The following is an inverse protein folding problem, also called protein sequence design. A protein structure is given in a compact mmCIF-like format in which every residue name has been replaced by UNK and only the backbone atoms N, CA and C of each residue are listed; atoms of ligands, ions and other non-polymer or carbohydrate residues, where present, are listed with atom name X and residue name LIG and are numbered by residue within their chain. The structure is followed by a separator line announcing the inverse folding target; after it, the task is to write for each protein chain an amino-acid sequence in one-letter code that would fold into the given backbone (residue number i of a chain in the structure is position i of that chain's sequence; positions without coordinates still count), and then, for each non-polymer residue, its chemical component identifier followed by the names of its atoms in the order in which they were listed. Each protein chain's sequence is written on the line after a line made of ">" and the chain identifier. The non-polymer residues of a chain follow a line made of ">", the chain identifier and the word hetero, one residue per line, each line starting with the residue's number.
data_IF_090484744364
#
_entry.id   IF_090484744364
#
_cell.length_a   1.000
_cell.length_b   1.000
_cell.length_c   1.000
_cell.angle_alpha   90.00
_cell.angle_beta   90.00
_cell.angle_gamma   90.00
#
_symmetry.space_group_name_H-M   'P 1'
#
loop_
_entity.id
_entity.type
_entity.pdbx_description
1 polymer ?
#
# COMPACT_ATOMS: atom_id res chain seq x y z
N UNK A 1 23.18 -4.56 -43.04
CA UNK A 1 23.66 -4.63 -41.99
C UNK A 1 23.90 -3.44 -40.21
N UNK A 2 24.44 -2.45 -41.15
CA UNK A 2 24.89 -1.08 -39.75
C UNK A 2 23.13 -1.03 -39.86
N UNK A 3 22.49 -0.53 -40.22
CA UNK A 3 20.50 0.21 -40.08
C UNK A 3 20.04 -0.94 -39.28
N UNK A 4 20.46 -2.11 -39.25
CA UNK A 4 19.73 -3.18 -38.45
C UNK A 4 19.95 -3.13 -36.96
N UNK A 5 21.30 -3.06 -36.95
CA UNK A 5 22.78 -2.94 -35.26
C UNK A 5 21.55 -1.63 -34.89
N UNK A 6 22.17 0.23 -35.30
CA UNK A 6 20.99 0.74 -34.89
C UNK A 6 20.10 0.88 -34.26
N UNK A 7 19.00 -0.41 -35.39
CA UNK A 7 17.43 -0.13 -34.44
C UNK A 7 17.61 -0.76 -33.48
N UNK A 8 18.43 -2.06 -32.96
CA UNK A 8 18.27 -3.37 -32.31
C UNK A 8 18.89 -1.95 -30.85
N UNK A 9 19.70 -1.51 -31.22
CA UNK A 9 20.89 -0.65 -30.30
C UNK A 9 19.79 0.78 -29.51
N UNK A 10 18.64 1.30 -29.88
CA UNK A 10 17.66 2.27 -30.17
C UNK A 10 16.70 2.04 -29.17
N UNK A 11 15.88 0.81 -29.74
CA UNK A 11 14.98 0.01 -28.74
C UNK A 11 15.86 -0.76 -27.83
N UNK A 12 16.44 -1.02 -27.46
CA UNK A 12 17.26 -1.56 -26.38
C UNK A 12 17.42 -0.55 -25.75
N UNK A 13 17.86 0.71 -25.62
CA UNK A 13 18.10 2.06 -24.35
C UNK A 13 16.34 2.69 -24.49
N UNK A 14 15.68 2.33 -25.51
CA UNK A 14 14.36 3.08 -24.70
C UNK A 14 13.44 1.86 -23.79
N UNK A 15 14.11 0.81 -23.83
CA UNK A 15 13.28 -0.39 -23.04
C UNK A 15 14.16 0.03 -21.68
N UNK A 16 15.78 0.45 -21.31
CA UNK A 16 16.38 0.44 -20.27
C UNK A 16 15.59 1.91 -19.41
N UNK A 17 15.21 3.35 -20.47
CA UNK A 17 15.14 4.16 -20.06
C UNK A 17 13.83 3.90 -19.31
N UNK A 18 12.86 2.92 -20.15
CA UNK A 18 11.24 2.81 -19.85
C UNK A 18 11.26 2.11 -18.43
N UNK A 19 12.55 0.99 -18.17
CA UNK A 19 12.82 0.01 -17.06
C UNK A 19 13.06 0.88 -15.94
N UNK A 20 14.08 2.58 -16.09
CA UNK A 20 14.50 3.33 -15.05
C UNK A 20 13.02 4.00 -14.39
N UNK A 21 12.11 4.20 -14.80
CA UNK A 21 11.10 5.06 -14.23
C UNK A 21 9.71 4.43 -13.04
N UNK A 22 10.05 3.04 -13.01
CA UNK A 22 9.41 2.16 -12.09
C UNK A 22 9.85 1.52 -10.71
N UNK A 23 9.25 2.43 -9.97
CA UNK A 23 9.21 2.51 -8.67
C UNK A 23 8.59 1.62 -7.86
N UNK A 24 8.83 0.99 -6.56
CA UNK A 24 7.99 0.62 -5.97
C UNK A 24 7.48 1.23 -4.26
N UNK A 25 6.12 1.04 -3.50
CA UNK A 25 6.09 1.97 -2.54
C UNK A 25 5.33 0.73 -1.31
N UNK A 26 4.79 0.53 -0.42
CA UNK A 26 4.46 -0.29 0.57
C UNK A 26 3.62 0.18 1.59
N UNK A 27 2.77 -0.30 1.70
CA UNK A 27 1.30 0.17 2.81
C UNK A 27 0.70 -0.46 3.35
N UNK A 28 0.51 -0.23 4.58
CA UNK A 28 -0.26 -1.35 5.45
C UNK A 28 -1.73 -0.59 5.44
N UNK A 29 -2.88 -0.87 5.50
CA UNK A 29 -3.88 -0.11 5.94
C UNK A 29 -5.53 -0.96 6.08
N UNK A 30 -5.19 -2.12 6.74
CA UNK A 30 -6.44 -2.85 7.24
C UNK A 30 -6.50 -3.80 6.44
N UNK A 31 -7.46 -4.39 5.81
CA UNK A 31 -7.56 -5.86 4.60
C UNK A 31 -7.11 -4.99 3.47
N UNK A 32 -5.81 -5.57 2.90
CA UNK A 32 -5.39 -5.65 1.66
C UNK A 32 -6.26 -5.20 0.46
N UNK A 33 -7.47 -5.88 0.61
CA UNK A 33 -8.23 -5.96 -0.91
C UNK A 33 -9.10 -4.46 -0.92
N UNK A 34 -8.84 -4.08 -0.05
CA UNK A 34 -9.58 -2.33 0.17
C UNK A 34 -8.36 -1.47 -0.50
N UNK A 35 -6.88 -1.93 0.34
CA UNK A 35 -5.85 -0.65 0.42
C UNK A 35 -5.78 -1.18 -1.12
N UNK A 36 -5.42 -2.45 -2.12
CA UNK A 36 -5.32 -2.78 -3.21
C UNK A 36 -6.29 -1.98 -4.28
N UNK A 37 -7.63 -1.80 -4.30
CA UNK A 37 -8.50 -1.02 -4.67
C UNK A 37 -8.32 0.66 -5.04
N UNK A 38 -7.68 1.32 -3.43
CA UNK A 38 -7.70 1.88 -3.76
C UNK A 38 -6.24 2.95 -4.45
N UNK A 39 -5.64 1.66 -4.12
CA UNK A 39 -3.95 2.14 -5.50
C UNK A 39 -3.96 2.01 -6.63
N UNK A 40 -4.68 1.03 -7.48
CA UNK A 40 -5.15 0.43 -8.35
C UNK A 40 -5.58 1.42 -9.74
N UNK A 41 -6.91 2.55 -8.78
CA UNK A 41 -7.50 3.63 -9.23
C UNK A 41 -6.72 4.48 -9.66
N UNK A 42 -5.46 4.85 -9.34
CA UNK A 42 -4.28 5.86 -9.25
C UNK A 42 -3.47 5.89 -11.16
N UNK A 43 -4.01 7.06 -11.39
CA UNK A 43 -3.57 6.94 -12.97
C UNK A 43 -1.29 6.75 -12.38
N UNK A 44 -0.77 6.19 -12.97
CA UNK A 44 1.03 6.15 -13.32
C UNK A 44 0.99 4.74 -11.68
N UNK A 45 0.16 4.32 -11.43
CA UNK A 45 0.47 3.19 -10.43
C UNK A 45 -0.19 2.28 -11.63
N UNK A 46 1.03 0.98 -11.73
CA UNK A 46 1.19 0.19 -12.91
C UNK A 46 0.06 -1.52 -12.17
N UNK A 47 0.42 -1.38 -11.36
CA UNK A 47 0.69 -2.97 -10.15
C UNK A 47 -0.19 -2.50 -9.28
N UNK A 48 -0.84 -3.52 -8.03
CA UNK A 48 -0.81 -3.76 -6.95
C UNK A 48 -0.71 -5.36 -6.74
N UNK A 49 0.06 -5.22 -5.59
CA UNK A 49 -0.38 -7.12 -5.22
C UNK A 49 -0.29 -6.84 -4.40
N UNK A 50 -0.94 -7.83 -3.73
CA UNK A 50 -1.60 -8.01 -1.84
C UNK A 50 -0.51 -9.04 -0.93
N UNK A 51 -0.09 -8.08 0.08
CA UNK A 51 1.01 -9.31 0.65
C UNK A 51 0.99 -9.31 2.02
N UNK A 52 1.95 -9.31 2.39
CA UNK A 52 2.90 -9.78 4.20
C UNK A 52 4.11 -8.99 3.90
N UNK A 53 4.71 -8.02 4.86
CA UNK A 53 5.73 -7.47 5.05
C UNK A 53 5.36 -7.09 7.03
N UNK A 54 6.91 -6.87 7.30
CA UNK A 54 7.18 -6.10 8.47
C UNK A 54 7.32 -7.29 9.62
N UNK A 55 7.23 -8.62 9.34
CA UNK A 55 7.16 -9.59 10.24
C UNK A 55 8.66 -10.31 10.35
N UNK A 56 8.31 -11.48 11.01
CA UNK A 56 9.73 -12.46 10.66
C UNK A 56 9.75 -13.67 9.97
N UNK A 57 8.42 -14.09 10.35
CA UNK A 57 7.98 -15.41 9.61
C UNK A 57 8.40 -15.51 8.06
N UNK A 58 9.55 -16.70 7.96
CA UNK A 58 9.57 -16.15 5.79
C UNK A 58 8.62 -17.20 5.58
N UNK A 59 8.03 -16.90 4.49
CA UNK A 59 6.96 -17.54 3.38
C UNK A 59 5.53 -17.51 4.02
N UNK A 60 5.08 -16.69 5.08
CA UNK A 60 4.13 -16.81 5.68
C UNK A 60 3.37 -16.80 4.96
N UNK A 61 1.57 -18.08 5.55
CA UNK A 61 0.61 -17.89 5.02
C UNK A 61 -0.53 -16.91 5.10
N UNK A 62 -1.71 -16.49 4.79
CA UNK A 62 -2.69 -15.86 5.24
C UNK A 62 -3.28 -16.51 6.60
N UNK A 63 -3.12 -17.43 7.09
CA UNK A 63 -3.38 -17.93 8.35
C UNK A 63 -2.71 -17.60 9.08
N UNK A 64 -1.37 -18.02 9.09
CA UNK A 64 0.07 -17.66 10.24
C UNK A 64 -0.32 -16.09 10.16
N UNK A 65 -0.49 -15.11 9.36
CA UNK A 65 -0.28 -13.60 9.70
C UNK A 65 -1.84 -13.40 10.28
N UNK A 66 -3.18 -14.04 9.92
CA UNK A 66 -3.99 -13.26 10.33
C UNK A 66 -4.57 -14.09 12.30
N UNK A 67 -3.89 -15.45 11.93
CA UNK A 67 -4.20 -15.52 13.35
C UNK A 67 -3.15 -16.10 14.54
N UNK A 68 -2.01 -16.35 13.62
CA UNK A 68 -0.56 -16.41 14.37
C UNK A 68 0.18 -15.34 14.95
N UNK A 69 1.39 -15.42 15.17
CA UNK A 69 2.24 -14.40 15.94
C UNK A 69 3.28 -14.09 14.71
N UNK A 70 3.22 -14.15 13.52
CA UNK A 70 4.28 -13.68 12.33
C UNK A 70 5.01 -12.50 12.31
N UNK A 71 4.17 -11.60 13.09
CA UNK A 71 4.23 -10.03 13.64
C UNK A 71 4.03 -9.15 11.52
N UNK A 72 3.88 -10.15 10.74
CA UNK A 72 3.41 -9.70 9.29
C UNK A 72 2.12 -8.77 9.09
N UNK A 73 2.19 -7.23 8.81
CA UNK A 73 0.84 -6.80 8.39
C UNK A 73 0.33 -7.62 6.86
N UNK A 74 -0.72 -7.37 6.65
CA UNK A 74 -1.68 -6.95 5.40
C UNK A 74 -1.06 -5.53 4.53
N UNK A 75 -0.10 -6.14 3.65
CA UNK A 75 0.36 -4.62 2.92
C UNK A 75 0.29 -4.97 1.49
N UNK A 76 0.09 -4.20 0.30
CA UNK A 76 0.10 -4.02 -0.81
C UNK A 76 1.30 -3.42 -1.17
N UNK A 77 2.46 -4.34 -1.95
CA UNK A 77 3.42 -3.65 -3.16
C UNK A 77 2.71 -2.70 -4.27
N UNK A 78 2.96 -1.67 -4.46
CA UNK A 78 2.21 -0.52 -5.53
C UNK A 78 3.63 -0.45 -6.62
N UNK A 79 3.87 -0.93 -7.95
CA UNK A 79 4.50 -0.58 -8.79
C UNK A 79 3.56 0.55 -9.14
N UNK A 80 4.59 1.66 -9.36
CA UNK A 80 4.01 3.00 -10.36
C UNK A 80 5.17 3.88 -11.45
N UNK A 81 4.64 4.69 -11.94
CA UNK A 81 5.75 5.17 -12.50
C UNK A 81 6.23 6.80 -11.93
N UNK A 82 6.80 6.73 -11.70
CA UNK A 82 7.46 7.83 -10.62
C UNK A 82 7.31 9.11 -11.37
N UNK A 83 7.38 9.14 -13.26
CA UNK A 83 7.25 10.22 -14.13
C UNK A 83 5.49 10.73 -13.67
N UNK A 84 4.82 10.21 -13.55
CA UNK A 84 3.87 10.13 -13.97
C UNK A 84 2.63 10.37 -12.11
N UNK A 85 3.04 9.64 -11.31
CA UNK A 85 2.78 9.69 -9.81
C UNK A 85 3.77 9.54 -8.72
N UNK A 86 3.82 10.50 -7.99
CA UNK A 86 5.00 10.60 -7.06
C UNK A 86 5.08 10.12 -5.45
N UNK A 87 6.35 9.38 -5.14
CA UNK A 87 5.64 9.04 -3.71
C UNK A 87 4.77 9.75 -2.91
N UNK A 88 4.93 10.82 -2.45
CA UNK A 88 3.92 11.65 -1.61
C UNK A 88 2.70 11.60 -2.33
N UNK A 89 2.53 11.81 -3.76
CA UNK A 89 1.14 11.63 -3.96
C UNK A 89 0.48 10.40 -3.79
N UNK A 90 1.19 8.89 -3.71
CA UNK A 90 0.83 7.74 -2.97
C UNK A 90 0.16 7.70 -1.59
N UNK A 91 1.07 8.54 -0.63
CA UNK A 91 1.38 8.62 0.66
C UNK A 91 -0.10 9.75 0.94
N UNK A 92 -0.12 10.66 0.10
CA UNK A 92 -1.56 11.17 0.46
C UNK A 92 -2.94 9.97 -0.12
N UNK A 93 -2.92 9.29 -0.41
CA UNK A 93 -3.96 8.46 -1.39
C UNK A 93 -3.57 7.37 -0.07
N UNK A 94 -2.80 6.86 0.77
CA UNK A 94 -2.76 5.88 1.41
C UNK A 94 -3.03 7.06 3.36
N UNK A 95 -3.05 8.04 3.35
CA UNK A 95 -3.43 8.60 4.23
C UNK A 95 -5.16 8.63 4.45
N UNK A 96 -5.62 9.16 3.21
CA UNK A 96 -7.01 9.66 3.15
C UNK A 96 -8.13 8.12 3.35
N UNK A 97 -7.33 7.03 2.93
CA UNK A 97 -8.08 5.73 2.97
C UNK A 97 -8.03 5.28 4.47
N UNK A 98 -7.19 5.57 5.19
CA UNK A 98 -6.92 5.06 6.69
C UNK A 98 -7.38 5.78 7.57
N UNK A 99 -7.92 5.32 8.60
CA UNK A 99 -7.96 5.75 10.03
C UNK A 99 -6.32 5.95 11.07
N UNK A 100 -6.00 7.04 10.86
CA UNK A 100 -4.25 6.80 11.30
C UNK A 100 -4.78 6.73 13.13
N UNK A 101 -6.06 7.02 13.55
CA UNK A 101 -5.63 6.99 15.04
C UNK A 101 -6.14 5.48 15.50
N UNK A 102 -6.51 4.59 14.95
CA UNK A 102 -6.52 3.39 15.27
C UNK A 102 -5.69 2.82 15.86
N UNK A 103 -5.76 2.50 16.94
CA UNK A 103 -4.47 1.34 17.30
C UNK A 103 -4.05 -0.17 16.83
N UNK A 104 -5.74 -0.66 17.03
CA UNK A 104 -6.68 -1.85 17.13
C UNK A 104 -6.16 -2.98 15.31
N UNK A 105 -6.22 -1.72 14.49
CA UNK A 105 -6.26 -2.60 13.46
C UNK A 105 -7.05 -1.28 12.56
N UNK A 106 -7.85 -1.92 11.70
CA UNK A 106 -8.68 -0.55 10.65
C UNK A 106 -10.38 -1.54 10.45
N UNK A 107 -11.03 -0.12 11.03
CA UNK A 107 -12.52 -0.24 10.80
C UNK A 107 -12.83 -1.24 11.25
N UNK A 108 -13.74 -2.34 10.61
CA UNK A 108 -13.77 -3.76 11.12
C UNK A 108 -12.91 -4.98 11.83
N UNK A 109 -11.75 -4.32 10.50
CA UNK A 109 -10.67 -5.48 10.90
C UNK A 109 -9.56 -4.90 12.19
N UNK A 110 -10.03 -5.91 13.32
CA UNK A 110 -9.32 -6.08 14.57
C UNK A 110 -7.95 -6.78 14.39
N UNK A 111 -7.07 -6.67 15.06
CA UNK A 111 -5.73 -7.45 15.02
C UNK A 111 -4.21 -6.83 14.54
N UNK A 112 -3.16 -7.14 15.10
CA UNK A 112 -1.92 -6.48 15.04
C UNK A 112 -1.79 -6.53 12.85
N UNK A 113 -2.22 -7.89 12.57
CA UNK A 113 -1.94 -7.76 11.08
C UNK A 113 -2.52 -6.83 10.23
N UNK A 114 -3.95 -6.20 10.84
CA UNK A 114 -4.72 -5.20 10.26
C UNK A 114 -4.30 -3.65 10.57
N UNK A 115 -3.65 -3.20 11.04
CA UNK A 115 -2.51 -1.81 11.87
C UNK A 115 -1.85 -1.10 10.53
N UNK A 116 -2.28 0.25 10.82
CA UNK A 116 -1.63 0.55 9.68
C UNK A 116 -0.13 0.78 9.63
N UNK A 117 0.80 0.88 8.69
CA UNK A 117 2.18 1.12 8.27
C UNK A 117 2.46 1.87 7.16
N UNK A 118 3.03 2.83 7.02
CA UNK A 118 3.76 3.43 6.24
C UNK A 118 5.16 2.97 6.01
N UNK A 119 5.80 1.64 4.95
CA UNK A 119 6.96 1.86 4.80
C UNK A 119 7.80 2.92 4.05
N UNK A 120 9.20 2.20 4.59
CA UNK A 120 10.00 3.51 4.03
C UNK A 120 11.20 2.87 3.14
N UNK A 121 11.62 3.48 1.88
CA UNK A 121 12.88 2.37 1.65
C UNK A 121 14.36 3.52 1.79
N UNK A 122 14.14 5.10 1.79
CA UNK A 122 14.92 5.60 2.04
C UNK A 122 14.29 6.94 3.08
N UNK A 123 15.83 7.74 3.45
CA UNK A 123 15.47 9.03 3.74
C UNK A 123 14.55 10.07 3.82
N UNK A 124 14.19 10.04 2.44
CA UNK A 124 13.64 11.26 2.23
C UNK A 124 11.68 10.65 2.33
N UNK A 125 11.85 9.34 1.65
CA UNK A 125 10.13 8.89 2.65
C UNK A 125 9.99 8.91 3.54
N UNK A 126 11.07 8.54 4.39
CA UNK A 126 10.97 8.83 5.91
C UNK A 126 10.32 9.84 6.37
N UNK A 127 11.14 10.98 6.16
CA UNK A 127 10.80 12.56 6.14
C UNK A 127 9.13 12.69 5.81
N UNK A 128 9.13 12.60 4.23
CA UNK A 128 7.87 13.00 4.17
C UNK A 128 6.55 12.28 4.76
N UNK A 129 6.74 10.72 5.56
CA UNK A 129 5.77 10.43 6.02
C UNK A 129 5.61 11.00 7.64
N UNK A 130 6.48 11.42 7.91
CA UNK A 130 7.39 12.13 9.68
C UNK A 130 6.50 13.60 9.65
N UNK A 131 6.72 14.44 8.95
CA UNK A 131 5.95 15.26 8.14
C UNK A 131 4.34 15.16 8.16
N UNK A 132 3.73 14.57 7.46
CA UNK A 132 2.71 14.17 7.56
C UNK A 132 1.98 13.78 8.79
N UNK A 133 2.94 13.26 9.48
CA UNK A 133 2.26 12.78 10.99
C UNK A 133 2.37 13.80 11.70
N UNK A 134 2.89 14.57 11.60
CA UNK A 134 3.52 15.91 12.45
C UNK A 134 2.06 17.14 12.35
N UNK A 135 2.32 17.22 10.36
CA UNK A 135 0.19 18.06 10.11
C UNK A 135 -0.45 17.15 10.48
N UNK A 136 -0.95 16.09 10.60
CA UNK A 136 -1.72 15.58 11.33
C UNK A 136 -2.25 15.52 12.81
N UNK A 137 -1.52 15.37 13.39
CA UNK A 137 -1.45 15.43 14.84
C UNK A 137 -1.85 16.75 15.63
N UNK A 138 -1.01 17.91 14.50
CA UNK A 138 -1.28 19.43 14.95
C UNK A 138 -2.47 19.47 14.64
N UNK A 139 -2.97 19.40 13.12
CA UNK A 139 -4.72 19.64 12.62
C UNK A 139 -5.81 18.99 13.68
N UNK A 140 -5.52 17.55 14.22
CA UNK A 140 -6.55 16.96 14.45
C UNK A 140 -6.35 16.77 16.41
N UNK A 141 -5.30 17.71 16.62
CA UNK A 141 -4.97 17.40 18.25
C UNK A 141 -5.03 16.28 19.09
N UNK A 142 -4.93 14.98 17.94
CA UNK A 142 -4.65 13.44 18.35
C UNK A 142 -3.39 13.14 17.84
N UNK A 143 -2.83 11.74 18.51
CA UNK A 143 -1.82 11.12 18.17
C UNK A 143 -1.68 10.29 17.46
N UNK A 144 -1.00 10.35 16.21
CA UNK A 144 -1.15 9.48 15.25
C UNK A 144 -0.26 7.68 15.12
N UNK A 145 -0.86 6.78 15.47
CA UNK A 145 -0.82 5.48 15.92
C UNK A 145 -0.55 4.37 14.56
N UNK A 146 -0.34 5.15 13.10
CA UNK A 146 0.63 4.55 12.09
C UNK A 146 1.47 4.43 12.35
N UNK A 147 2.25 2.56 11.95
CA UNK A 147 3.39 2.58 12.16
C UNK A 147 4.38 3.08 10.86
N UNK A 148 6.17 3.83 11.31
CA UNK A 148 6.92 3.94 10.40
C UNK A 148 7.87 3.19 10.52
N UNK A 149 8.12 2.17 9.09
CA UNK A 149 8.83 0.74 9.72
C UNK A 149 9.34 0.79 8.45
N UNK A 150 10.99 0.75 8.19
CA UNK A 150 12.11 0.33 7.13
C UNK A 150 11.42 -0.70 6.60
N UNK A 151 11.06 -0.50 5.12
CA UNK A 151 11.30 -1.72 4.18
C UNK A 151 11.87 -2.86 4.44
N UNK A 152 11.55 -4.17 4.31
CA UNK A 152 13.00 -4.75 4.16
C UNK A 152 12.40 -5.94 2.92
N UNK A 153 11.69 -6.49 3.68
CA UNK A 153 10.90 -8.01 2.92
C UNK A 153 9.35 -8.29 2.43
N UNK A 154 8.73 -8.33 1.13
CA UNK A 154 7.55 -8.74 0.72
C UNK A 154 7.11 -10.13 0.13
N UNK A 155 6.45 -10.83 0.93
CA UNK A 155 5.92 -12.08 0.81
C UNK A 155 4.41 -12.13 -0.37
N UNK A 156 4.17 -11.99 -1.40
CA UNK A 156 2.79 -12.20 -2.03
C UNK A 156 1.90 -12.86 -1.49
N UNK A 157 0.74 -12.04 -1.26
CA UNK A 157 -0.01 -13.25 -0.84
C UNK A 157 -0.85 -14.55 -1.75
N UNK A 158 -1.28 -15.02 -1.81
CA UNK A 158 -2.16 -16.17 -1.89
C UNK A 158 -3.24 -15.62 -3.46
N UNK A 159 -3.07 -16.43 -4.71
CA UNK A 159 -3.74 -16.26 -5.32
C UNK A 159 -5.20 -15.77 -5.60
N UNK A 160 -5.85 -16.26 -4.75
CA UNK A 160 -7.16 -15.95 -4.24
C UNK A 160 -7.55 -14.28 -3.18
N UNK A 161 -6.24 -13.96 -2.50
CA UNK A 161 -6.85 -12.79 -2.32
C UNK A 161 -5.87 -11.49 -3.47
N UNK A 162 -5.24 -12.12 -4.73
CA UNK A 162 -4.71 -10.97 -5.53
C UNK A 162 -6.06 -10.52 -6.78
N UNK A 163 -6.48 -9.12 -6.64
CA UNK A 163 -7.38 -8.96 -7.68
C UNK A 163 -8.81 -9.12 -6.69
N UNK A 164 -9.23 -9.25 -5.70
CA UNK A 164 -10.19 -9.82 -5.01
C UNK A 164 -10.92 -8.94 -5.21
N UNK A 165 -11.33 -7.81 -5.12
CA UNK A 165 -12.21 -6.87 -5.40
C UNK A 165 -13.09 -6.64 -7.04
N UNK A 166 -12.37 -7.09 -7.36
CA UNK A 166 -12.60 -7.64 -9.08
C UNK A 166 -13.08 -8.65 -9.11
N UNK A 167 -12.48 -10.12 -8.93
CA UNK A 167 -12.79 -11.12 -9.69
C UNK A 167 -14.19 -11.95 -8.48
N UNK A 168 -14.44 -11.09 -7.10
CA UNK A 168 -15.49 -11.61 -6.04
C UNK A 168 -16.13 -9.85 -5.72
N UNK A 169 -16.27 -9.39 -6.80
CA UNK A 169 -16.98 -7.87 -6.79
C UNK A 169 -18.62 -7.80 -5.59
N UNK A 170 -18.86 -8.45 -5.35
CA UNK A 170 -20.03 -8.94 -4.83
C UNK A 170 -19.76 -9.32 -3.27
N UNK A 171 -19.13 -10.43 -2.98
CA UNK A 171 -18.56 -10.75 -1.37
C UNK A 171 -17.78 -9.43 -0.76
N UNK A 172 -16.90 -8.79 -1.88
CA UNK A 172 -16.28 -7.56 -1.49
C UNK A 172 -17.63 -6.13 -1.38
N UNK A 173 -18.16 -6.17 -1.96
CA UNK A 173 -19.24 -5.05 -1.65
C UNK A 173 -19.90 -5.48 -0.70
N UNK A 174 -20.26 -6.10 0.07
CA UNK A 174 -20.93 -6.58 1.12
C UNK A 174 -20.19 -6.49 2.25
N UNK A 175 -18.82 -6.82 2.13
CA UNK A 175 -17.90 -6.76 3.14
C UNK A 175 -17.15 -5.18 3.23
N UNK A 176 -17.10 -4.41 1.85
CA UNK A 176 -16.68 -3.09 2.52
C UNK A 176 -18.15 -2.84 3.10
N UNK A 177 -19.33 -2.55 2.78
CA UNK A 177 -20.41 -2.22 3.28
C UNK A 177 -20.81 -2.45 4.54
N UNK A 178 -20.79 -3.67 5.02
CA UNK A 178 -20.18 -3.89 6.83
C UNK A 178 -19.06 -3.37 7.48
N UNK A 179 -18.32 -3.23 7.42
CA UNK A 179 -17.48 -2.47 7.69
C UNK A 179 -17.60 -1.46 7.72
N UNK A 180 -18.16 -0.15 7.05
CA UNK A 180 -18.26 0.91 7.14
C UNK A 180 -17.31 2.09 6.76
N UNK A 181 -16.34 1.43 6.18
CA UNK A 181 -15.21 1.80 5.93
C UNK A 181 -15.22 3.74 5.42
N UNK A 182 -16.47 3.61 4.08
CA UNK A 182 -16.14 4.74 3.69
C UNK A 182 -17.38 6.16 4.55
N UNK A 183 -17.77 5.71 5.09
CA UNK A 183 -18.76 6.48 6.00
C UNK A 183 -17.74 6.85 7.34
N UNK A 184 -16.66 6.25 7.94
CA UNK A 184 -15.01 6.53 8.94
C UNK A 184 -14.88 7.32 8.33
N UNK A 185 -14.47 6.95 7.34
CA UNK A 185 -13.21 7.36 6.62
C UNK A 185 -14.04 9.28 6.03
N UNK A 186 -15.28 9.30 6.14
CA UNK A 186 -15.59 10.70 6.07
C UNK A 186 -15.63 11.23 7.10
N UNK A 187 -15.74 10.17 8.58
CA UNK A 187 -16.10 11.39 9.49
C UNK A 187 -14.72 11.84 10.09
N UNK A 188 -13.80 11.10 9.59
CA UNK A 188 -11.98 11.43 10.18
C UNK A 188 -11.58 12.87 9.20
N UNK A 189 -11.81 12.85 7.59
CA UNK A 189 -11.10 13.30 7.01
C UNK A 189 -12.25 14.85 6.31
N UNK A 190 -13.66 14.58 7.11
CA UNK A 190 -14.04 16.14 7.03
C UNK A 190 -14.05 17.27 7.76
N UNK A 191 -13.16 16.82 8.73
CA UNK A 191 -13.08 18.01 9.37
C UNK A 191 -11.89 18.52 9.35
#
# INVERSE_FOLDING_TARGET
>A
MKTLIITILLSLLINFAQANQKEKAYFAGGCFWCVEESFEQLKGVEEVVSGYSGGTTENPTYKEVTYGNTGHFEVVEIIYNREIISFEELLKNFWINIDPFDAYGQFCDKGYSYRSVAFYQNDQEKELIEEDIKKFEKKFNKKVVTYIKKFDKFYKAEERHQDFYKIYFQKYLRYKKACKREETLKQIWSK
#
